data_IF_775995326800
#
_entry.id   IF_775995326800
#
_cell.length_a   1.000
_cell.length_b   1.000
_cell.length_c   1.000
_cell.angle_alpha   90.00
_cell.angle_beta   90.00
_cell.angle_gamma   90.00
#
_symmetry.space_group_name_H-M   'P 1'
#
loop_
_entity.id
_entity.type
_entity.pdbx_description
1 polymer ?
#
# COMPACT_ATOMS: atom_id res chain seq x y z
N UNK A 1 -10.77 2.50 -25.75
CA UNK A 1 -10.70 3.13 -24.71
C UNK A 1 -11.55 2.17 -23.46
N UNK A 2 -12.15 2.16 -23.69
CA UNK A 2 -13.08 1.18 -22.63
C UNK A 2 -12.64 0.12 -22.30
N UNK A 3 -11.85 -0.88 -22.97
CA UNK A 3 -10.84 -1.72 -22.78
C UNK A 3 -9.75 -2.02 -21.84
N UNK A 4 -8.97 -0.54 -22.57
CA UNK A 4 -7.95 -0.42 -21.70
C UNK A 4 -8.14 0.00 -20.39
N UNK A 5 -9.69 0.89 -19.72
CA UNK A 5 -9.72 1.17 -18.39
C UNK A 5 -10.41 0.06 -17.75
N UNK A 6 -10.78 -0.91 -18.84
CA UNK A 6 -11.31 -2.56 -17.93
C UNK A 6 -9.75 -3.23 -17.21
N UNK A 7 -8.98 -3.44 -18.40
CA UNK A 7 -7.81 -4.05 -17.92
C UNK A 7 -6.95 -3.65 -16.80
N UNK A 8 -6.88 -2.01 -16.71
CA UNK A 8 -6.63 -1.34 -15.41
C UNK A 8 -7.23 -1.67 -14.66
N UNK A 9 -8.73 -1.99 -14.47
CA UNK A 9 -9.84 -1.84 -12.90
C UNK A 9 -9.40 -3.72 -12.59
N UNK A 10 -9.97 -4.46 -13.71
CA UNK A 10 -9.88 -6.21 -13.62
C UNK A 10 -8.48 -6.54 -14.54
N UNK A 11 -7.46 -6.87 -13.61
CA UNK A 11 -5.79 -7.41 -14.71
C UNK A 11 -6.39 -8.65 -14.94
N UNK A 12 -5.83 -8.77 -16.21
CA UNK A 12 -6.05 -10.40 -17.32
C UNK A 12 -5.74 -11.42 -16.21
N UNK A 13 -4.93 -11.06 -14.98
CA UNK A 13 -5.27 -12.85 -14.08
C UNK A 13 -5.97 -13.04 -12.92
N UNK A 14 -6.89 -12.02 -12.73
CA UNK A 14 -7.40 -11.68 -11.83
C UNK A 14 -6.90 -11.08 -10.80
N UNK A 15 -7.43 -10.63 -9.53
CA UNK A 15 -6.89 -10.05 -8.65
C UNK A 15 -6.49 -11.36 -7.54
N UNK A 16 -6.80 -11.85 -7.83
CA UNK A 16 -6.55 -13.52 -6.73
C UNK A 16 -5.20 -13.99 -7.69
N UNK A 17 -4.53 -13.73 -8.50
CA UNK A 17 -3.26 -14.28 -9.09
C UNK A 17 -2.41 -12.71 -8.76
N UNK A 18 -2.58 -11.59 -8.89
CA UNK A 18 -1.87 -10.44 -8.26
C UNK A 18 -1.67 -10.68 -6.13
N UNK A 19 -2.66 -11.23 -5.80
CA UNK A 19 -2.34 -11.53 -4.30
C UNK A 19 -1.47 -12.72 -4.38
N UNK A 20 -1.88 -13.79 -5.13
CA UNK A 20 -0.36 -14.55 -4.89
C UNK A 20 0.60 -14.32 -5.28
N UNK A 21 0.95 -13.40 -6.01
CA UNK A 21 2.20 -13.13 -6.89
C UNK A 21 2.72 -12.14 -5.68
N UNK A 22 2.16 -11.05 -4.88
CA UNK A 22 2.62 -10.22 -3.86
C UNK A 22 3.05 -11.33 -3.10
N UNK A 23 1.99 -12.35 -2.28
CA UNK A 23 2.37 -13.07 -1.19
C UNK A 23 3.69 -13.92 -1.64
N UNK A 24 3.69 -14.67 -2.69
CA UNK A 24 4.31 -15.19 -3.18
C UNK A 24 6.72 -14.62 -3.18
N UNK A 25 5.88 -12.96 -4.02
CA UNK A 25 6.90 -12.59 -3.76
C UNK A 25 7.58 -12.15 -2.09
N UNK A 26 6.82 -12.17 -1.42
CA UNK A 26 7.15 -11.27 -0.01
C UNK A 26 7.53 -12.92 0.79
N UNK A 27 6.98 -13.93 0.88
CA UNK A 27 7.77 -14.91 1.24
C UNK A 27 9.34 -15.19 0.72
N UNK A 28 9.69 -14.88 -0.46
CA UNK A 28 10.90 -14.97 -1.03
C UNK A 28 11.81 -14.04 0.17
N UNK A 29 11.27 -12.56 0.37
CA UNK A 29 12.35 -11.85 0.94
C UNK A 29 13.29 -12.18 1.78
N UNK A 30 14.57 -11.52 1.72
CA UNK A 30 15.42 -11.68 2.50
C UNK A 30 14.97 -11.20 3.90
N UNK A 31 15.33 -11.54 5.12
CA UNK A 31 14.99 -10.96 6.22
C UNK A 31 13.89 -11.86 7.61
N UNK A 32 14.20 -11.53 8.67
CA UNK A 32 12.99 -12.45 9.06
C UNK A 32 11.88 -11.88 9.17
N UNK A 33 11.02 -12.74 9.64
CA UNK A 33 9.54 -12.85 9.42
C UNK A 33 8.87 -11.46 9.70
N UNK A 34 9.66 -10.58 11.24
CA UNK A 34 9.26 -9.46 11.60
C UNK A 34 9.71 -8.47 11.18
N UNK A 35 10.81 -8.74 10.53
CA UNK A 35 11.06 -7.20 9.41
C UNK A 35 10.69 -7.03 8.13
N UNK A 36 10.20 -8.50 8.06
CA UNK A 36 8.97 -8.64 6.62
C UNK A 36 7.85 -7.72 6.89
N UNK A 37 6.95 -8.27 8.55
CA UNK A 37 5.73 -7.99 8.79
C UNK A 37 6.13 -6.09 9.05
N UNK A 38 7.17 -5.86 9.97
CA UNK A 38 7.01 -4.51 9.89
C UNK A 38 7.05 -3.61 8.57
N UNK A 39 7.67 -3.81 7.71
CA UNK A 39 7.43 -3.65 5.89
C UNK A 39 5.84 -3.49 5.39
N UNK A 40 5.59 -4.75 5.75
CA UNK A 40 4.05 -5.11 5.33
C UNK A 40 2.99 -3.65 5.99
N UNK A 41 3.25 -4.26 7.03
CA UNK A 41 2.29 -2.92 8.54
C UNK A 41 2.50 -1.36 7.71
N UNK A 42 4.02 -0.95 7.33
CA UNK A 42 4.52 0.22 7.03
C UNK A 42 3.76 0.39 5.74
N UNK A 43 3.97 -0.03 5.02
CA UNK A 43 3.25 -0.26 3.43
C UNK A 43 1.36 -0.10 3.15
N UNK A 44 1.15 -0.93 4.30
CA UNK A 44 -0.65 -0.89 4.08
C UNK A 44 -0.45 0.53 5.11
N UNK A 45 -0.11 0.83 5.82
CA UNK A 45 -0.35 2.19 6.20
C UNK A 45 -0.51 3.73 5.35
N UNK A 46 0.78 3.41 4.78
CA UNK A 46 1.07 4.46 4.27
C UNK A 46 -0.24 4.88 2.70
N UNK A 47 -0.79 3.69 2.09
CA UNK A 47 -1.90 3.71 1.41
C UNK A 47 -3.62 4.16 2.15
N UNK A 48 -3.50 4.26 3.47
CA UNK A 48 -4.51 5.31 3.79
C UNK A 48 -4.29 6.62 3.89
N UNK A 49 -3.01 7.31 3.66
CA UNK A 49 -2.71 8.78 3.94
C UNK A 49 -3.77 8.96 2.18
N UNK A 50 -3.67 10.31 2.01
CA UNK A 50 -3.73 11.40 0.82
C UNK A 50 -2.77 11.62 -0.14
N UNK A 51 -1.65 10.97 0.36
CA UNK A 51 -0.27 11.38 -0.57
C UNK A 51 -0.70 10.44 -2.23
N UNK A 52 -1.10 10.55 -2.67
CA UNK A 52 -1.14 9.62 -3.92
C UNK A 52 -0.17 9.86 -4.76
N UNK A 53 0.65 9.23 -4.84
CA UNK A 53 2.20 9.12 -6.04
C UNK A 53 2.87 9.18 -5.12
N UNK A 54 3.16 9.80 -3.49
CA UNK A 54 4.06 9.84 -2.75
C UNK A 54 3.84 8.57 -1.41
N UNK A 55 3.09 7.99 -1.87
CA UNK A 55 3.06 6.87 -0.45
C UNK A 55 4.10 5.99 -0.17
N UNK A 56 4.55 5.18 -1.93
CA UNK A 56 5.91 4.69 -2.04
C UNK A 56 6.90 5.30 -0.97
N UNK A 57 7.09 6.54 -1.15
CA UNK A 57 7.90 6.91 -0.24
C UNK A 57 7.80 7.06 1.18
N UNK A 58 6.36 7.42 1.70
CA UNK A 58 5.92 7.58 2.62
C UNK A 58 6.44 5.51 3.00
N UNK A 59 5.79 4.85 2.29
CA UNK A 59 5.94 3.45 2.80
C UNK A 59 7.12 2.98 3.17
N UNK A 60 8.59 3.41 2.14
CA UNK A 60 9.53 3.40 2.39
C UNK A 60 10.19 3.60 3.20
N UNK A 61 10.04 5.06 3.86
CA UNK A 61 10.43 5.80 5.00
C UNK A 61 9.66 5.19 6.41
N UNK A 62 9.02 4.90 6.36
CA UNK A 62 8.52 4.26 7.36
C UNK A 62 8.71 2.84 7.94
N UNK A 63 9.12 2.09 6.88
CA UNK A 63 9.50 1.23 7.00
C UNK A 63 11.00 0.68 6.93
N UNK A 64 11.69 2.04 6.79
CA UNK A 64 13.31 2.44 7.23
C UNK A 64 13.04 2.66 8.64
N UNK A 65 12.40 3.87 9.31
CA UNK A 65 12.09 4.27 10.73
C UNK A 65 11.97 3.08 11.12
N UNK A 66 11.19 1.80 11.25
CA UNK A 66 10.53 0.76 11.55
C UNK A 66 11.15 -0.45 11.98
N UNK A 67 12.46 -0.42 10.94
CA UNK A 67 13.55 -1.40 10.95
C UNK A 67 13.21 -2.08 10.31
N UNK A 68 11.84 -2.23 9.54
CA UNK A 68 11.27 -3.01 8.42
C UNK A 68 11.64 -3.53 6.93
N UNK A 69 11.41 -4.20 6.58
CA UNK A 69 12.08 -4.83 5.10
C UNK A 69 11.43 -3.88 4.06
N UNK A 70 12.11 -2.89 3.68
CA UNK A 70 11.69 -1.94 2.54
C UNK A 70 10.76 -2.08 1.14
N UNK A 71 11.25 -3.51 0.61
CA UNK A 71 10.80 -3.80 -0.51
C UNK A 71 9.46 -4.85 0.02
N UNK A 72 9.15 -5.10 1.15
CA UNK A 72 7.81 -5.70 1.93
C UNK A 72 6.96 -4.38 1.74
N UNK A 73 7.42 -3.24 2.09
CA UNK A 73 6.70 -1.91 2.19
C UNK A 73 6.13 -1.86 1.09
N UNK A 74 6.96 -1.58 -0.46
CA UNK A 74 6.47 -1.23 -1.48
C UNK A 74 5.49 -2.41 -1.97
N UNK A 75 5.48 -3.44 -1.83
CA UNK A 75 4.71 -4.81 -2.03
C UNK A 75 3.75 -4.61 -1.90
N UNK A 76 3.76 -3.97 -0.35
CA UNK A 76 2.46 -3.86 0.33
C UNK A 76 1.85 -2.79 -0.06
N UNK A 77 1.87 -2.00 -0.53
CA UNK A 77 1.26 -0.33 -1.47
C UNK A 77 0.64 -1.34 -2.27
N UNK A 78 0.23 -1.90 -2.75
CA UNK A 78 -0.27 -2.83 -3.91
C UNK A 78 -1.71 -3.16 -3.45
N UNK A 79 -1.65 -3.18 -2.15
CA UNK A 79 -3.28 -2.88 -1.47
C UNK A 79 -4.17 -2.21 -1.65
N UNK A 80 -3.48 -0.96 -2.25
CA UNK A 80 -4.04 0.11 -2.39
C UNK A 80 -3.95 0.32 -3.83
N UNK A 81 -5.51 -0.26 -4.38
CA UNK A 81 -5.77 -0.31 -5.84
C UNK A 81 -7.00 0.52 -5.93
N UNK A 82 -7.44 0.98 -7.15
CA UNK A 82 -8.29 1.66 -7.53
C UNK A 82 -9.81 0.69 -6.79
N UNK A 83 -9.84 -0.28 -6.90
CA UNK A 83 -10.98 -0.88 -6.20
C UNK A 83 -10.89 -0.25 -4.43
N UNK A 84 -9.94 -1.08 -3.98
CA UNK A 84 -10.28 -0.33 -2.18
C UNK A 84 -9.23 0.90 -2.03
N UNK A 85 -9.11 1.82 -3.07
CA UNK A 85 -8.98 3.16 -3.21
C UNK A 85 -10.32 4.02 -2.26
N UNK A 86 -11.28 3.66 -2.91
CA UNK A 86 -12.83 4.69 -3.01
C UNK A 86 -12.89 4.34 -1.47
N UNK A 87 -12.79 2.79 -0.69
CA UNK A 87 -13.45 2.63 0.59
C UNK A 87 -12.83 3.30 1.61
N UNK A 88 -11.22 2.86 1.10
CA UNK A 88 -10.57 3.47 2.11
C UNK A 88 -10.34 5.10 2.29
N UNK A 89 -10.48 6.08 1.46
CA UNK A 89 -11.27 7.16 1.14
C UNK A 89 -12.17 7.57 1.70
N UNK A 90 -13.39 7.02 1.70
CA UNK A 90 -14.72 7.03 2.54
C UNK A 90 -13.98 6.87 3.89
N UNK A 91 -13.73 5.91 4.53
CA UNK A 91 -13.79 5.18 5.86
C UNK A 91 -12.79 6.49 6.80
N UNK A 92 -11.96 6.96 5.61
CA UNK A 92 -10.54 7.97 6.30
C UNK A 92 -11.06 9.24 6.58
N UNK A 93 -11.99 9.84 5.61
CA UNK A 93 -12.46 10.83 5.52
C UNK A 93 -14.10 11.32 5.88
N UNK A 94 -14.90 10.04 6.06
CA UNK A 94 -15.73 10.03 7.62
C UNK A 94 -15.08 10.16 9.20
N UNK A 95 -14.43 9.19 9.20
CA UNK A 95 -13.27 9.24 10.75
C UNK A 95 -12.42 10.34 10.99
N UNK A 96 -11.92 11.20 9.86
CA UNK A 96 -12.01 12.52 9.84
C UNK A 96 -12.55 13.94 10.16
N UNK A 97 -13.29 13.68 9.44
CA UNK A 97 -14.88 14.78 9.91
C UNK A 97 -15.69 14.26 11.19
N UNK A 98 -15.44 13.32 11.74
CA UNK A 98 -15.92 12.88 12.81
C UNK A 98 -14.86 13.46 13.59
N UNK A 99 -13.67 12.97 13.96
CA UNK A 99 -12.97 13.47 14.57
C UNK A 99 -12.54 15.11 14.88
N UNK A 100 -12.70 15.91 13.81
CA UNK A 100 -12.79 17.40 13.25
C UNK A 100 -14.52 18.00 14.40
N UNK A 101 -15.19 17.27 14.43
CA UNK A 101 -16.82 18.11 14.68
C UNK A 101 -17.19 18.64 13.75
N UNK A 102 -17.00 18.19 12.34
CA UNK A 102 -17.43 18.44 10.91
C UNK A 102 -18.71 17.62 10.73
N UNK A 103 -19.52 17.77 10.02
CA UNK A 103 -20.74 17.12 9.42
C UNK A 103 -19.99 16.38 8.00
N UNK A 104 -19.97 16.09 7.34
CA UNK A 104 -19.57 15.69 6.03
C UNK A 104 -20.86 15.56 5.17
N UNK A 105 -21.15 16.59 4.20
CA UNK A 105 -22.48 16.92 3.13
C UNK A 105 -22.43 15.88 2.42
N UNK A 106 -24.22 15.01 3.05
CA UNK A 106 -24.08 14.08 1.85
C UNK A 106 -23.85 13.51 0.18
N UNK A 107 -22.99 15.60 -0.17
CA UNK A 107 -22.74 15.54 -1.85
C UNK A 107 -21.30 14.86 -1.81
N UNK A 108 -21.05 14.33 -1.04
CA UNK A 108 -19.24 13.66 -1.03
C UNK A 108 -18.73 13.11 -2.69
N UNK A 109 -19.64 11.81 -2.88
CA UNK A 109 -19.38 10.67 -3.66
C UNK A 109 -19.46 12.29 -5.40
N UNK A 110 -20.27 12.50 -5.39
CA UNK A 110 -20.50 13.87 -6.76
C UNK A 110 -19.48 15.00 -6.60
N UNK A 111 -19.24 14.98 -5.15
CA UNK A 111 -18.11 16.14 -4.98
C UNK A 111 -16.64 15.96 -4.90
N UNK A 112 -16.65 14.65 -4.16
CA UNK A 112 -14.92 14.77 -4.79
C UNK A 112 -14.48 14.35 -5.74
N UNK A 113 -14.74 14.01 -6.58
CA UNK A 113 -14.20 13.91 -8.32
C UNK A 113 -14.46 15.45 -8.66
N UNK A 114 -14.82 15.89 -8.55
CA UNK A 114 -15.17 17.60 -8.89
C UNK A 114 -13.88 18.61 -7.97
N UNK A 115 -14.45 18.39 -6.97
CA UNK A 115 -13.21 19.01 -6.11
C UNK A 115 -11.47 18.57 -6.10
N UNK A 116 -11.52 17.45 -6.70
CA UNK A 116 -9.84 17.15 -7.28
C UNK A 116 -9.74 17.68 -8.51
N UNK A 117 -10.64 17.70 -9.03
CA UNK A 117 -10.36 18.24 -10.66
C UNK A 117 -10.41 19.78 -10.41
N UNK A 118 -10.95 20.53 -9.46
CA UNK A 118 -10.37 21.74 -9.02
C UNK A 118 -9.32 21.86 -8.73
N UNK A 119 -9.08 21.36 -7.56
CA UNK A 119 -7.68 21.40 -6.81
C UNK A 119 -6.51 20.77 -8.42
N UNK A 120 -6.78 19.96 -8.88
CA UNK A 120 -5.87 19.59 -9.99
C UNK A 120 -5.75 20.90 -11.09
N UNK A 121 -6.69 21.56 -11.62
CA UNK A 121 -7.02 22.77 -12.38
C UNK A 121 -5.78 23.89 -12.13
N UNK A 122 -6.13 24.11 -10.91
CA UNK A 122 -5.31 25.31 -10.14
C UNK A 122 -3.89 24.68 -10.02
N UNK A 123 -3.35 23.65 -9.30
CA UNK A 123 -2.36 23.16 -9.65
C UNK A 123 -1.39 23.20 -10.65
N UNK A 124 -2.44 22.67 -12.18
CA UNK A 124 -1.28 22.65 -13.47
C UNK A 124 -1.23 24.31 -13.71
N UNK A 125 -2.61 25.04 -13.39
CA UNK A 125 -2.72 26.50 -13.79
C UNK A 125 -1.01 26.98 -13.40
N UNK A 126 -1.07 26.95 -12.11
CA UNK A 126 -0.39 27.27 -11.24
C UNK A 126 1.55 27.09 -11.47
N UNK A 127 1.10 25.83 -11.95
CA UNK A 127 2.60 25.54 -13.09
C UNK A 127 3.05 25.69 -13.67
N UNK A 128 2.11 26.36 -14.90
CA UNK A 128 2.22 26.89 -16.03
C UNK A 128 2.45 28.68 -15.70
N UNK A 129 1.34 29.41 -14.43
CA UNK A 129 1.79 30.14 -14.67
C UNK A 129 3.35 30.82 -13.90
N UNK A 130 3.88 29.71 -13.56
CA UNK A 130 6.03 29.83 -13.17
C UNK A 130 5.92 30.50 -14.27
N UNK A 131 6.04 30.17 -15.93
CA UNK A 131 6.71 30.32 -16.79
C UNK A 131 5.61 31.22 -17.41
N UNK A 132 4.44 31.81 -17.31
CA UNK A 132 3.20 32.72 -17.95
C UNK A 132 3.44 34.02 -17.37
N UNK A 133 3.78 34.32 -16.07
CA UNK A 133 4.03 35.49 -15.12
C UNK A 133 2.00 35.20 -14.40
N UNK A 134 1.45 34.94 -15.17
CA UNK A 134 -0.12 34.84 -14.80
C UNK A 134 -0.43 35.10 -12.92
N UNK A 135 -1.54 35.39 -12.56
CA UNK A 135 -1.63 36.00 -11.36
C UNK A 135 -2.42 34.11 -10.63
N UNK A 136 -1.72 34.06 -9.85
CA UNK A 136 -2.38 32.67 -9.03
C UNK A 136 -3.02 32.39 -8.05
N UNK A 137 -4.30 31.56 -8.52
CA UNK A 137 -5.57 31.67 -7.68
C UNK A 137 -5.34 30.66 -6.91
N UNK A 138 -5.60 30.45 -5.49
CA UNK A 138 -5.15 29.25 -4.46
C UNK A 138 -6.92 28.72 -4.03
N UNK A 139 -7.57 29.40 -4.49
CA UNK A 139 -9.25 29.10 -4.24
C UNK A 139 -9.16 27.49 -3.83
N UNK A 140 -9.34 27.25 -5.30
CA UNK A 140 -9.93 25.49 -5.28
C UNK A 140 -8.59 24.95 -4.53
N UNK A 141 -7.62 24.88 -4.21
CA UNK A 141 -6.65 24.26 -3.84
C UNK A 141 -6.81 23.85 -2.01
N UNK A 142 -7.57 25.72 -1.74
CA UNK A 142 -7.64 25.85 -0.37
C UNK A 142 -8.81 24.70 0.00
N UNK A 143 -9.57 24.89 -0.91
CA UNK A 143 -11.26 24.17 -0.63
C UNK A 143 -11.21 22.92 -0.17
N UNK A 144 -9.91 22.06 -1.35
CA UNK A 144 -9.85 21.01 -1.28
C UNK A 144 -8.88 20.92 -0.06
N UNK A 145 -7.63 21.58 0.32
CA UNK A 145 -7.46 21.37 1.56
C UNK A 145 -7.72 21.42 2.94
N UNK A 146 -8.90 22.13 2.98
CA UNK A 146 -9.78 22.23 4.11
C UNK A 146 -10.93 21.31 4.25
N UNK A 147 -11.14 20.95 3.50
CA UNK A 147 -12.63 20.21 2.98
C UNK A 147 -11.95 18.47 2.68
N UNK A 148 -11.01 17.98 2.22
CA UNK A 148 -10.59 16.77 1.46
C UNK A 148 -9.65 16.59 2.11
N UNK A 149 -8.39 16.98 1.83
CA UNK A 149 -7.13 16.32 2.16
C UNK A 149 -7.06 17.06 3.72
N UNK A 150 -7.10 17.73 4.10
CA UNK A 150 -6.34 17.81 5.63
C UNK A 150 -7.77 16.78 6.62
N UNK A 151 -8.94 16.85 6.69
CA UNK A 151 -9.53 15.69 7.03
C UNK A 151 -9.19 14.25 6.89
N UNK A 152 -9.09 14.05 5.65
CA UNK A 152 -8.68 12.58 5.12
C UNK A 152 -7.39 12.45 5.96
N UNK A 153 -6.56 13.48 5.88
CA UNK A 153 -5.35 13.03 6.49
C UNK A 153 -5.39 12.86 8.21
N UNK A 154 -6.05 13.94 9.10
CA UNK A 154 -6.69 13.39 10.30
C UNK A 154 -6.80 11.60 10.66
N UNK A 155 -8.37 11.49 9.77
CA UNK A 155 -9.32 10.95 9.72
C UNK A 155 -8.16 9.02 8.85
N UNK A 156 -7.00 9.05 8.87
CA UNK A 156 -6.93 8.10 8.06
C UNK A 156 -5.71 7.20 9.11
N UNK A 157 -5.47 8.32 10.29
CA UNK A 157 -4.65 7.17 11.41
C UNK A 157 -5.40 6.58 11.80
N UNK A 158 -6.63 6.53 12.39
CA UNK A 158 -7.31 5.52 13.05
C UNK A 158 -7.44 3.83 12.00
N UNK A 159 -8.04 4.02 11.30
CA UNK A 159 -7.93 2.71 10.21
C UNK A 159 -7.11 2.44 9.51
N UNK A 160 -6.03 3.50 9.21
CA UNK A 160 -4.71 3.35 8.39
C UNK A 160 -3.95 2.46 10.09
N UNK A 161 -3.88 2.68 11.07
CA UNK A 161 -3.01 1.94 12.15
C UNK A 161 -3.51 0.92 12.61
N UNK A 162 -5.08 0.95 12.79
CA UNK A 162 -6.37 -0.47 12.82
C UNK A 162 -5.81 -1.72 11.70
N UNK A 163 -5.57 -1.39 10.45
CA UNK A 163 -5.20 -1.74 9.45
C UNK A 163 -4.16 -2.43 9.27
N UNK A 164 -2.74 -1.68 9.99
CA UNK A 164 -1.46 -2.25 9.21
C UNK A 164 -1.06 -2.74 10.42
N UNK A 165 -1.94 -2.65 11.94
CA UNK A 165 -1.53 -3.41 12.88
C UNK A 165 -2.34 -5.38 12.62
N UNK A 166 -3.42 -5.07 11.93
CA UNK A 166 -3.77 -6.62 11.58
C UNK A 166 -3.30 -7.19 10.28
N UNK A 167 -2.50 -6.11 9.57
CA UNK A 167 -1.58 -7.16 8.31
C UNK A 167 -0.15 -7.28 9.20
N UNK A 168 0.21 -6.72 10.15
CA UNK A 168 1.42 -7.10 10.82
C UNK A 168 1.33 -8.49 11.56
N UNK A 169 0.17 -8.89 12.01
CA UNK A 169 -0.09 -9.74 12.98
C UNK A 169 -0.82 -11.12 11.98
N UNK A 170 -1.56 -10.68 10.91
CA UNK A 170 -1.66 -11.34 9.92
C UNK A 170 -0.27 -12.23 8.97
N UNK A 171 0.56 -11.44 8.41
CA UNK A 171 1.62 -11.59 7.72
C UNK A 171 3.20 -12.35 8.90
N UNK A 172 3.12 -11.97 9.49
CA UNK A 172 4.54 -12.65 10.47
C UNK A 172 4.17 -13.97 10.67
N UNK A 173 2.86 -14.91 10.90
CA UNK A 173 3.14 -15.97 11.38
C UNK A 173 3.04 -16.47 10.06
N UNK A 174 2.20 -16.40 8.42
CA UNK A 174 2.36 -16.76 7.65
C UNK A 174 3.46 -16.35 6.73
N UNK A 175 4.86 -15.78 7.47
CA UNK A 175 5.72 -15.85 6.90
C UNK A 175 6.33 -16.39 7.22
N UNK A 176 6.84 -16.65 8.82
CA UNK A 176 7.39 -17.79 10.04
C UNK A 176 7.06 -19.25 9.06
N UNK A 177 5.83 -19.49 9.20
CA UNK A 177 5.14 -21.06 8.44
C UNK A 177 6.01 -21.09 7.41
N UNK A 178 6.12 -20.43 6.35
CA UNK A 178 6.74 -20.39 4.91
C UNK A 178 8.15 -20.89 4.86
N UNK A 179 8.85 -19.57 5.54
CA UNK A 179 10.41 -20.06 6.21
C UNK A 179 10.30 -21.05 6.74
N UNK A 180 10.01 -21.78 7.83
CA UNK A 180 9.97 -23.04 8.09
C UNK A 180 10.07 -24.03 7.20
N UNK A 181 8.81 -24.36 6.77
CA UNK A 181 8.49 -24.91 5.89
C UNK A 181 9.72 -25.17 4.52
N UNK A 182 10.39 -24.15 4.15
CA UNK A 182 11.04 -23.92 3.25
C UNK A 182 13.09 -24.32 3.79
N UNK A 183 12.75 -24.39 4.99
CA UNK A 183 13.97 -24.53 5.73
C UNK A 183 14.25 -26.14 6.00
N UNK A 184 13.04 -26.62 6.06
CA UNK A 184 12.91 -28.02 6.34
C UNK A 184 12.55 -28.89 4.99
N UNK A 185 12.59 -28.37 3.74
CA UNK A 185 12.32 -28.93 2.38
C UNK A 185 13.94 -29.08 1.93
N UNK A 186 14.68 -27.65 2.16
CA UNK A 186 16.10 -27.80 2.40
C UNK A 186 17.13 -28.69 2.86
N UNK A 187 16.65 -29.04 4.01
CA UNK A 187 17.68 -30.08 5.04
C UNK A 187 17.42 -31.37 4.24
N UNK A 188 15.78 -32.27 4.14
CA UNK A 188 15.50 -33.44 3.68
C UNK A 188 16.25 -33.23 2.34
N UNK A 189 16.32 -32.02 1.81
CA UNK A 189 17.35 -32.18 0.31
C UNK A 189 18.77 -32.75 0.55
N UNK A 190 19.14 -31.84 1.12
CA UNK A 190 20.79 -32.24 1.52
C UNK A 190 20.58 -33.60 1.85
N UNK A 191 20.07 -34.44 3.05
CA UNK A 191 20.20 -35.27 3.97
C UNK A 191 19.81 -36.61 2.80
N UNK A 192 19.12 -36.59 1.94
CA UNK A 192 18.83 -37.51 0.47
C UNK A 192 19.86 -37.79 -0.30
N UNK A 193 20.62 -36.27 -0.63
CA UNK A 193 21.99 -36.29 -1.17
C UNK A 193 23.52 -36.96 -0.78
N UNK A 194 23.25 -36.75 0.68
CA UNK A 194 23.96 -37.39 1.90
C UNK A 194 24.06 -39.11 1.42
N UNK A 195 22.95 -39.24 2.01
CA UNK A 195 22.62 -41.33 1.65
C UNK A 195 23.22 -41.69 0.32
N UNK A 196 22.84 -40.52 -0.69
CA UNK A 196 23.05 -40.94 -2.10
C UNK A 196 24.42 -41.33 -2.39
N UNK A 197 25.13 -39.91 -1.76
CA UNK A 197 26.77 -39.81 -1.94
C UNK A 197 27.56 -41.19 -1.07
N UNK A 198 26.95 -41.59 0.59
CA UNK A 198 27.11 -42.61 0.65
C UNK A 198 27.23 -44.19 0.15
N UNK A 199 26.01 -43.77 -0.31
CA UNK A 199 25.66 -45.49 -1.20
C UNK A 199 26.99 -45.41 -1.86
N UNK A 200 26.80 -44.60 -2.81
CA UNK A 200 27.77 -44.93 -3.96
C UNK A 200 29.40 -44.99 -3.28
N UNK A 201 29.80 -44.24 -2.43
CA UNK A 201 31.39 -44.74 -2.17
C UNK A 201 31.21 -46.01 -1.05
N UNK A 202 29.95 -46.88 -0.91
CA UNK A 202 30.52 -48.35 -0.16
C UNK A 202 30.25 -49.00 -1.19
N UNK A 203 29.80 -48.76 -2.48
CA UNK A 203 30.13 -49.92 -3.89
C UNK A 203 31.57 -49.58 -4.53
N UNK A 204 32.38 -48.91 -4.51
CA UNK A 204 33.84 -48.99 -4.02
C UNK A 204 34.41 -49.93 -3.82
#
# INVERSE_FOLDING_TARGET
MLRIVAEWVYPRGGWMRAFQYVTHRLNRLPGSAESIGRGVAAGVFAVFTPFFGLHFFIAALLAWILRGNVIASLLATFVGNPLTYVPIAIISLETGHFMLGSTMRSDVNAGLIARFRGASGDLLHHLWSIFSGAPAHWYELKIFYDTVFFPWMIGAIVPGLLSSILAYFISVPLIHAYQKSRIAKRRAKIEKCREQAGTLSSKR
#
